data_IF_749753442084
#
_entry.id   IF_749753442084
#
_cell.length_a   1.000
_cell.length_b   1.000
_cell.length_c   1.000
_cell.angle_alpha   90.00
_cell.angle_beta   90.00
_cell.angle_gamma   90.00
#
_symmetry.space_group_name_H-M   'P 1'
#
loop_
_entity.id
_entity.type
_entity.pdbx_description
1 polymer ?
#
# COMPACT_ATOMS: atom_id res chain seq x y z
N UNK A 1 0.04 -16.13 2.57
CA UNK A 1 1.24 -15.27 2.85
C UNK A 1 2.49 -15.29 3.40
N UNK A 2 3.47 -14.85 2.98
CA UNK A 2 4.70 -15.20 3.52
C UNK A 2 5.32 -14.46 4.44
N UNK A 3 5.07 -14.92 6.47
CA UNK A 3 5.52 -14.44 6.60
C UNK A 3 6.82 -13.20 6.64
N UNK A 4 8.04 -13.76 5.61
CA UNK A 4 9.05 -12.93 5.43
C UNK A 4 9.08 -11.57 5.02
N UNK A 5 7.75 -11.14 4.73
CA UNK A 5 7.31 -10.03 3.82
C UNK A 5 6.88 -9.08 5.27
N UNK A 6 6.66 -9.81 6.34
CA UNK A 6 6.07 -8.87 7.06
C UNK A 6 6.75 -8.17 8.16
N UNK A 7 6.54 -7.04 8.47
CA UNK A 7 7.33 -5.84 9.00
C UNK A 7 6.41 -5.28 10.66
N UNK A 8 7.05 -5.28 11.45
CA UNK A 8 6.58 -4.77 12.67
C UNK A 8 5.54 -3.44 12.05
N UNK A 9 3.86 -3.34 12.74
CA UNK A 9 3.36 -2.18 12.38
C UNK A 9 2.61 -2.63 11.13
N UNK A 10 2.24 -4.29 10.21
CA UNK A 10 1.72 -4.36 9.11
C UNK A 10 0.29 -4.57 9.99
N UNK A 11 -0.32 -4.12 8.87
CA UNK A 11 -1.90 -4.99 8.91
C UNK A 11 -2.20 -6.37 8.47
N UNK A 12 -2.38 -7.11 9.20
CA UNK A 12 -2.94 -8.39 8.61
C UNK A 12 -4.13 -8.82 9.18
N UNK A 13 -4.75 -10.30 8.84
CA UNK A 13 -6.03 -10.48 8.99
C UNK A 13 -5.71 -11.90 10.05
N UNK A 14 -6.43 -11.97 11.23
CA UNK A 14 -5.89 -13.13 11.92
C UNK A 14 -7.88 -13.40 12.26
N UNK A 15 -7.97 -14.53 11.99
CA UNK A 15 -9.24 -15.41 12.03
C UNK A 15 -10.13 -13.97 11.59
N UNK A 16 -10.21 -13.60 10.32
CA UNK A 16 -10.96 -12.89 9.60
C UNK A 16 -10.81 -11.12 10.45
N UNK A 17 -9.64 -10.97 11.36
CA UNK A 17 -9.95 -9.47 11.84
C UNK A 17 -8.42 -8.89 11.75
N UNK A 18 -8.65 -7.55 11.10
CA UNK A 18 -7.58 -6.78 11.02
C UNK A 18 -7.07 -7.11 12.36
N UNK A 19 -5.65 -7.08 12.15
CA UNK A 19 -4.77 -7.15 13.42
C UNK A 19 -2.90 -6.39 13.22
N UNK A 20 -2.44 -5.63 14.09
CA UNK A 20 -1.04 -5.02 13.71
C UNK A 20 -0.22 -6.18 14.19
N UNK A 21 1.22 -6.14 13.35
CA UNK A 21 2.18 -7.13 13.61
C UNK A 21 2.68 -6.14 14.86
N UNK A 22 3.22 -6.79 15.70
CA UNK A 22 3.43 -6.63 16.86
C UNK A 22 4.88 -7.08 17.15
N UNK A 23 5.26 -8.10 16.72
CA UNK A 23 6.06 -9.18 17.06
C UNK A 23 6.71 -10.28 16.20
N UNK A 24 7.79 -10.44 16.13
CA UNK A 24 8.41 -11.36 14.90
C UNK A 24 9.25 -12.22 15.04
N UNK A 25 8.94 -13.61 15.26
CA UNK A 25 8.24 -14.19 14.26
C UNK A 25 6.45 -14.10 14.64
N UNK A 26 5.78 -14.33 14.12
CA UNK A 26 4.21 -14.12 14.39
C UNK A 26 4.07 -15.56 15.92
N UNK A 27 3.02 -15.24 16.88
CA UNK A 27 2.40 -15.66 17.65
C UNK A 27 2.09 -17.16 17.38
N UNK A 28 2.15 -18.04 18.00
CA UNK A 28 1.42 -19.84 17.53
C UNK A 28 0.50 -20.04 17.38
N UNK A 29 -0.59 -19.16 17.49
CA UNK A 29 -1.68 -18.59 17.59
C UNK A 29 -2.17 -17.94 15.37
N UNK A 30 -1.09 -17.66 15.43
CA UNK A 30 -1.53 -17.25 13.90
C UNK A 30 -0.26 -18.68 12.83
N UNK A 31 -1.33 -18.45 12.14
CA UNK A 31 -1.04 -19.95 11.09
C UNK A 31 -1.23 -19.55 9.64
N UNK A 32 -0.99 -20.44 8.79
CA UNK A 32 -1.39 -20.44 7.62
C UNK A 32 -2.62 -20.33 7.21
N UNK A 33 -3.95 -21.09 7.75
CA UNK A 33 -4.94 -20.75 7.67
C UNK A 33 -6.36 -20.02 8.11
N UNK A 34 -5.29 -19.55 9.42
CA UNK A 34 -5.95 -18.57 9.91
C UNK A 34 -5.59 -16.99 9.54
N UNK A 35 -4.07 -17.12 9.31
CA UNK A 35 -3.43 -15.20 9.01
C UNK A 35 -3.33 -15.06 7.63
N UNK A 36 -3.90 -14.35 6.45
CA UNK A 36 -3.48 -13.84 5.64
C UNK A 36 -3.33 -12.20 5.57
N UNK A 37 -3.19 -11.82 4.16
CA UNK A 37 -2.66 -10.43 4.67
C UNK A 37 -4.27 -9.74 3.99
N UNK A 38 -4.11 -8.04 4.41
CA UNK A 38 -5.56 -8.03 3.95
C UNK A 38 -5.82 -6.83 2.65
N UNK A 39 -6.42 -7.47 1.55
CA UNK A 39 -6.81 -7.11 0.49
C UNK A 39 -6.68 -5.40 0.17
N UNK A 40 -5.69 -4.71 -0.56
CA UNK A 40 -6.15 -3.40 -1.20
C UNK A 40 -7.49 -3.31 -1.72
N UNK A 41 -8.10 -2.53 -0.80
CA UNK A 41 -9.21 -1.66 -1.44
C UNK A 41 -9.46 -0.09 -1.01
N UNK A 42 -10.24 0.92 -2.23
CA UNK A 42 -10.24 1.84 -2.16
C UNK A 42 -10.55 2.66 -0.37
N UNK A 43 -11.30 1.67 0.25
CA UNK A 43 -11.87 2.27 1.75
C UNK A 43 -10.25 2.41 2.58
N UNK A 44 -9.44 1.07 2.43
CA UNK A 44 -7.91 1.56 2.51
C UNK A 44 -6.93 2.55 2.79
N UNK A 45 -6.74 2.72 0.90
CA UNK A 45 -6.28 4.13 0.62
C UNK A 45 -6.96 5.19 1.31
N UNK A 46 -7.93 5.31 1.30
CA UNK A 46 -9.14 6.38 1.90
C UNK A 46 -8.33 6.76 3.50
N UNK A 47 -8.33 5.72 4.44
CA UNK A 47 -7.96 6.03 5.68
C UNK A 47 -6.53 6.26 5.75
N UNK A 48 -5.41 5.83 4.77
CA UNK A 48 -4.22 5.94 4.66
C UNK A 48 -4.03 7.35 4.27
N UNK A 49 -4.67 8.37 4.15
CA UNK A 49 -4.80 9.53 3.76
C UNK A 49 -4.54 9.88 2.03
N UNK A 50 -4.98 8.34 1.37
CA UNK A 50 -5.19 8.91 -0.25
C UNK A 50 -6.16 9.68 -0.67
N UNK A 51 -5.83 10.68 -1.49
CA UNK A 51 -7.15 11.68 -2.00
C UNK A 51 -7.38 11.55 -2.90
N UNK A 52 -8.49 12.37 -3.46
CA UNK A 52 -8.88 12.10 -4.69
C UNK A 52 -8.17 12.83 -5.53
N UNK A 53 -7.58 12.27 -6.83
CA UNK A 53 -7.21 13.51 -7.80
C UNK A 53 -8.54 14.34 -8.50
N UNK A 54 -7.99 15.39 -8.52
CA UNK A 54 -8.80 16.68 -8.77
C UNK A 54 -9.03 16.76 -10.63
N UNK A 55 -7.61 16.98 -10.52
CA UNK A 55 -7.24 16.86 -12.28
C UNK A 55 -7.27 15.89 -13.05
N UNK A 56 -7.91 15.49 -13.30
CA UNK A 56 -8.11 14.19 -14.19
C UNK A 56 -7.66 14.37 -15.94
N UNK A 57 -7.25 15.06 -16.60
CA UNK A 57 -7.25 15.64 -17.59
C UNK A 57 -6.09 14.59 -18.41
N UNK A 58 -4.76 14.23 -17.72
CA UNK A 58 -3.99 13.43 -18.36
C UNK A 58 -3.94 12.18 -17.86
N UNK A 59 -4.19 11.82 -16.37
CA UNK A 59 -4.53 10.75 -15.83
C UNK A 59 -5.86 9.17 -16.14
N UNK A 60 -5.46 8.95 -17.00
CA UNK A 60 -6.67 7.70 -17.43
C UNK A 60 -6.77 6.70 -15.89
N UNK A 61 -7.21 6.22 -15.71
CA UNK A 61 -8.36 5.03 -14.19
C UNK A 61 -7.34 5.30 -12.87
N UNK A 62 -6.18 6.55 -13.19
CA UNK A 62 -6.18 7.04 -11.42
C UNK A 62 -6.40 7.82 -10.87
N UNK A 63 -7.35 7.39 -9.59
CA UNK A 63 -8.53 8.27 -8.92
C UNK A 63 -8.61 8.86 -7.13
N UNK A 64 -6.95 8.09 -7.01
CA UNK A 64 -6.65 8.45 -5.57
C UNK A 64 -4.84 8.38 -5.46
N UNK A 65 -4.47 9.20 -4.85
CA UNK A 65 -2.87 9.95 -4.66
C UNK A 65 -2.33 10.37 -3.31
N UNK A 66 -1.59 9.69 -2.89
CA UNK A 66 -0.86 10.15 -1.44
C UNK A 66 1.05 10.80 -1.90
N UNK A 67 1.35 11.91 -1.33
CA UNK A 67 2.60 12.11 -1.77
C UNK A 67 3.35 12.56 -0.59
N UNK A 68 4.58 12.29 -0.06
CA UNK A 68 5.68 12.15 0.73
C UNK A 68 7.10 12.81 0.06
N UNK A 69 6.99 14.03 0.03
CA UNK A 69 8.24 14.99 -0.48
C UNK A 69 8.01 14.76 -2.03
N UNK A 70 9.03 14.56 -2.33
CA UNK A 70 9.39 14.07 -3.56
C UNK A 70 8.63 13.31 -4.62
N UNK A 71 8.49 11.91 -3.28
CA UNK A 71 7.57 10.66 -4.13
C UNK A 71 5.96 10.73 -3.42
N UNK A 72 5.58 10.51 -5.10
CA UNK A 72 3.88 10.20 -5.05
C UNK A 72 3.58 8.93 -5.54
N UNK A 73 2.83 8.48 -4.57
CA UNK A 73 1.65 7.16 -5.20
C UNK A 73 0.45 7.39 -5.49
N UNK A 74 0.34 7.07 -6.70
CA UNK A 74 -1.25 6.63 -7.10
C UNK A 74 -1.63 5.31 -7.17
N UNK A 75 -2.90 5.23 -7.34
CA UNK A 75 -4.01 4.65 -7.55
C UNK A 75 -4.39 3.98 -8.55
N UNK A 76 -4.34 3.30 -8.93
CA UNK A 76 -5.17 2.59 -10.22
C UNK A 76 -6.89 2.42 -9.82
N UNK A 77 -7.62 2.49 -10.12
CA UNK A 77 -9.46 2.27 -9.89
C UNK A 77 -10.00 0.83 -10.83
N UNK A 78 -8.46 0.59 -12.21
CA UNK A 78 -8.97 -0.87 -12.70
C UNK A 78 -8.08 -1.38 -11.90
N UNK A 79 -8.86 -2.95 -11.83
CA UNK A 79 -8.73 -3.96 -10.71
C UNK A 79 -9.05 -3.36 -9.71
N UNK A 80 -9.49 -2.95 -9.19
CA UNK A 80 -9.74 -2.78 -7.71
C UNK A 80 -8.50 -2.28 -7.16
N UNK A 81 -8.23 -1.11 -7.56
CA UNK A 81 -6.98 -0.79 -6.22
C UNK A 81 -5.41 -1.35 -6.74
N UNK A 82 -5.44 -2.35 -7.49
CA UNK A 82 -4.51 -3.27 -6.91
C UNK A 82 -3.34 -2.95 -7.78
N UNK A 83 -3.27 -1.90 -8.90
CA UNK A 83 -2.07 -1.18 -9.32
C UNK A 83 -1.84 -0.10 -8.64
N UNK A 84 -0.35 0.54 -8.04
CA UNK A 84 0.05 1.99 -7.58
C UNK A 84 0.67 1.58 -8.06
N UNK A 85 1.32 3.52 -8.35
CA UNK A 85 2.64 3.48 -9.75
C UNK A 85 3.06 4.88 -8.62
N UNK A 86 4.14 5.11 -8.60
CA UNK A 86 5.36 5.58 -7.91
C UNK A 86 6.35 6.39 -8.83
N UNK A 87 6.25 8.02 -8.55
CA UNK A 87 7.01 8.41 -9.24
C UNK A 87 8.06 9.08 -8.48
N UNK A 88 9.17 10.01 -8.78
CA UNK A 88 9.98 10.52 -8.27
C UNK A 88 9.80 12.18 -8.92
N UNK A 89 9.23 13.12 -8.45
CA UNK A 89 10.00 14.51 -9.06
C UNK A 89 11.28 14.76 -8.99
N UNK A 90 11.78 14.89 -10.44
CA UNK A 90 13.25 15.54 -10.60
C UNK A 90 13.03 16.46 -11.16
N UNK A 91 14.27 17.51 -10.79
CA UNK A 91 14.02 19.14 -11.65
C UNK A 91 12.83 19.37 -12.86
N UNK A 92 12.59 18.29 -13.61
CA UNK A 92 11.87 19.15 -14.56
C UNK A 92 11.08 17.41 -15.35
N UNK A 93 11.26 16.63 -14.91
CA UNK A 93 10.63 15.42 -15.26
C UNK A 93 9.95 14.13 -14.10
N UNK A 94 8.49 14.15 -14.21
CA UNK A 94 8.23 13.38 -13.44
C UNK A 94 8.63 11.95 -14.07
N UNK A 95 8.97 11.18 -13.22
CA UNK A 95 9.58 9.89 -13.85
C UNK A 95 8.35 8.57 -13.37
N UNK A 96 7.37 8.27 -13.75
CA UNK A 96 6.31 6.91 -13.38
C UNK A 96 7.63 5.85 -13.33
N UNK A 97 7.62 4.83 -12.07
CA UNK A 97 7.43 3.54 -11.97
C UNK A 97 6.92 3.11 -11.47
N UNK A 98 6.17 2.13 -12.26
CA UNK A 98 4.85 1.48 -11.79
C UNK A 98 5.77 0.15 -10.83
N UNK A 99 5.02 0.43 -9.61
CA UNK A 99 5.96 -0.45 -8.98
C UNK A 99 4.57 -1.78 -8.66
N UNK A 100 5.16 -2.65 -8.58
CA UNK A 100 4.13 -3.99 -8.39
C UNK A 100 3.43 -4.32 -8.77
N UNK A 101 2.77 -4.74 -9.78
CA UNK A 101 2.11 -5.17 -11.04
C UNK A 101 1.00 -6.06 -9.90
N UNK A 102 1.19 -6.49 -9.04
CA UNK A 102 0.08 -7.11 -8.34
C UNK A 102 0.81 -6.79 -6.49
N UNK A 103 0.11 -5.58 -6.58
CA UNK A 103 0.14 -5.27 -5.05
C UNK A 103 -1.25 -5.87 -4.35
N UNK A 104 -1.00 -6.91 -3.97
CA UNK A 104 -2.89 -7.63 -3.40
C UNK A 104 -2.59 -6.97 -2.18
N UNK A 105 -1.95 -6.68 -1.03
CA UNK A 105 -2.14 -6.53 -0.08
C UNK A 105 -1.43 -5.82 1.31
N UNK A 106 -2.59 -5.09 2.03
CA UNK A 106 -2.02 -3.41 2.34
C UNK A 106 -0.54 -3.65 2.75
N UNK A 107 -0.45 -5.00 3.95
CA UNK A 107 0.95 -5.02 4.29
C UNK A 107 2.11 -4.72 3.28
N UNK A 108 2.09 -4.73 1.70
CA UNK A 108 2.80 -4.80 1.23
C UNK A 108 2.94 -3.11 0.54
N UNK A 109 2.00 -2.84 0.57
CA UNK A 109 2.16 -1.36 0.50
C UNK A 109 2.53 -0.18 1.48
N UNK A 110 2.35 -0.65 2.75
CA UNK A 110 2.92 -0.56 4.08
C UNK A 110 4.81 -0.52 3.70
N UNK A 111 4.69 -1.53 3.42
CA UNK A 111 6.44 -2.41 3.04
C UNK A 111 7.26 -1.17 2.34
N UNK A 112 6.62 -0.98 0.89
CA UNK A 112 6.55 -0.53 0.22
C UNK A 112 6.92 1.67 0.53
N UNK A 113 5.76 1.81 0.81
CA UNK A 113 5.94 3.20 1.37
C UNK A 113 6.97 3.52 2.44
N UNK A 114 7.18 2.74 3.33
CA UNK A 114 8.41 2.80 4.19
C UNK A 114 9.42 3.16 3.43
N UNK A 115 9.82 1.92 2.66
CA UNK A 115 11.35 1.58 1.84
C UNK A 115 11.68 2.82 1.20
N UNK A 116 10.31 3.71 0.66
CA UNK A 116 10.94 4.83 -0.59
C UNK A 116 10.46 6.26 0.64
N UNK A 117 10.14 6.00 1.62
CA UNK A 117 9.59 7.46 2.21
C UNK A 117 10.67 7.46 3.86
N UNK A 118 10.50 6.45 4.12
CA UNK A 118 11.18 5.88 5.68
C UNK A 118 10.20 6.21 6.49
N UNK A 119 9.00 6.39 5.95
CA UNK A 119 8.14 6.78 6.81
C UNK A 119 7.02 5.77 7.43
N UNK A 120 6.29 5.54 7.86
CA UNK A 120 4.89 4.76 7.80
C UNK A 120 3.89 5.25 7.46
N UNK A 121 3.51 4.34 6.19
CA UNK A 121 1.87 4.44 6.00
C UNK A 121 1.03 4.25 7.02
N UNK A 122 0.24 5.13 7.82
CA UNK A 122 -0.52 4.67 8.71
C UNK A 122 -2.00 5.47 8.61
N UNK A 123 -3.20 4.68 9.62
CA UNK A 123 -4.36 4.98 9.33
C UNK A 123 -5.14 6.12 10.67
#
# INVERSE_FOLDING_TARGET
>A
MNQKELRLGNLILVNGKVQEVIELPLPENCNKKNTKGVPISKKWLINFGFKNIVDKSDIRSLDLFIEDGSIGFYANNEGDYSHIYVYCETHKDIDQVRIGDNLLFVHQLQNLYFTLTNQELSN
#
